data_IF_890934645808
#
_entry.id   IF_890934645808
#
_cell.length_a   1.000
_cell.length_b   1.000
_cell.length_c   1.000
_cell.angle_alpha   90.00
_cell.angle_beta   90.00
_cell.angle_gamma   90.00
#
_symmetry.space_group_name_H-M   'P 1'
#
loop_
_entity.id
_entity.type
_entity.pdbx_description
1 polymer ?
#
# COMPACT_ATOMS: atom_id res chain seq x y z
N UNK A 1 20.57 13.70 6.31
CA UNK A 1 19.29 13.27 5.57
C UNK A 1 20.32 11.84 5.36
N UNK A 2 18.65 10.74 5.39
CA UNK A 2 19.44 9.71 5.28
C UNK A 2 19.70 8.69 4.42
N UNK A 3 21.08 7.94 4.37
CA UNK A 3 22.01 7.44 3.23
C UNK A 3 20.81 5.77 3.44
N UNK A 4 19.89 5.55 3.37
CA UNK A 4 19.38 4.29 3.20
C UNK A 4 19.17 4.06 1.90
N UNK A 5 20.10 3.12 0.76
CA UNK A 5 20.04 2.77 -0.41
C UNK A 5 18.32 2.15 -0.34
N UNK A 6 17.83 2.50 -1.09
CA UNK A 6 16.63 1.99 -1.79
C UNK A 6 16.65 0.90 -2.94
N UNK A 7 16.11 0.16 -3.06
CA UNK A 7 15.89 -0.94 -4.10
C UNK A 7 15.63 -0.35 -5.67
N UNK A 8 14.70 0.67 -5.77
CA UNK A 8 14.23 1.86 -6.68
C UNK A 8 13.52 1.22 -7.46
N UNK A 9 12.82 -0.01 -7.40
CA UNK A 9 12.07 -0.95 -8.40
C UNK A 9 10.47 -0.34 -9.03
N UNK A 10 9.87 0.43 -8.15
CA UNK A 10 8.89 1.22 -8.09
C UNK A 10 8.85 2.39 -8.31
N UNK A 11 8.05 2.93 -9.67
CA UNK A 11 8.08 4.14 -10.25
C UNK A 11 7.03 4.69 -9.07
N UNK A 12 7.65 5.45 -8.40
CA UNK A 12 6.85 5.83 -6.73
C UNK A 12 7.58 7.14 -5.59
N UNK A 13 6.91 8.17 -5.02
CA UNK A 13 7.68 8.90 -4.58
C UNK A 13 6.57 8.87 -3.26
N UNK A 14 7.74 8.34 -1.92
CA UNK A 14 7.31 8.44 -0.59
C UNK A 14 7.68 9.18 0.19
N UNK A 15 6.85 9.55 0.97
CA UNK A 15 7.49 10.61 2.32
C UNK A 15 6.83 9.21 3.59
N UNK A 16 7.71 9.49 3.93
CA UNK A 16 7.95 8.99 5.65
C UNK A 16 7.31 9.60 6.61
N UNK A 17 6.64 8.47 7.45
CA UNK A 17 6.29 9.23 9.01
C UNK A 17 4.93 10.08 8.12
N UNK A 18 4.05 10.73 7.29
CA UNK A 18 3.21 11.40 6.72
C UNK A 18 2.09 11.68 7.76
N UNK A 19 1.85 10.73 8.16
CA UNK A 19 0.78 10.70 9.55
C UNK A 19 1.32 11.20 10.62
N UNK A 20 2.12 11.93 11.42
CA UNK A 20 2.98 12.62 12.27
C UNK A 20 3.64 11.46 12.99
N UNK A 21 4.14 12.42 14.33
CA UNK A 21 5.10 11.74 15.34
C UNK A 21 4.26 11.49 16.45
N UNK A 22 4.53 10.21 17.04
CA UNK A 22 4.28 9.65 18.32
C UNK A 22 3.00 8.70 18.39
N UNK A 23 1.83 8.56 17.96
CA UNK A 23 0.67 8.21 18.99
C UNK A 23 -0.52 7.23 18.03
N UNK A 24 -0.39 7.80 16.53
CA UNK A 24 -1.72 7.48 16.00
C UNK A 24 -1.08 5.98 14.86
N UNK A 25 -1.53 5.03 15.80
CA UNK A 25 -1.88 4.04 14.94
C UNK A 25 -3.36 3.93 14.88
N UNK A 26 -4.12 4.49 13.57
CA UNK A 26 -5.05 4.04 13.49
C UNK A 26 -5.80 3.11 12.16
N UNK A 27 -6.93 2.38 12.19
CA UNK A 27 -7.38 1.91 11.29
C UNK A 27 -8.86 2.45 10.83
N UNK A 28 -8.60 2.08 8.97
CA UNK A 28 -9.33 2.90 8.21
C UNK A 28 -10.01 1.72 7.49
N UNK A 29 -10.96 1.93 7.03
CA UNK A 29 -11.82 1.55 5.88
C UNK A 29 -11.17 1.96 4.80
N UNK A 30 -10.45 1.01 4.18
CA UNK A 30 -10.23 1.29 2.31
C UNK A 30 -11.34 0.72 1.15
N UNK A 31 -11.57 1.33 0.39
CA UNK A 31 -11.59 0.96 -0.68
C UNK A 31 -10.95 0.60 -1.29
N UNK A 32 -10.80 -0.41 -1.89
CA UNK A 32 -9.97 -1.51 -3.18
C UNK A 32 -10.81 -2.22 -3.95
N UNK A 33 -11.31 -1.92 -5.35
CA UNK A 33 -11.99 -2.28 -5.79
C UNK A 33 -11.30 -3.63 -6.83
N UNK A 34 -9.90 -4.58 -6.44
CA UNK A 34 -9.51 -5.19 -6.98
C UNK A 34 -9.70 -6.72 -6.26
N UNK A 35 -9.92 -5.63 -5.03
CA UNK A 35 -10.24 -6.78 -3.70
C UNK A 35 -11.79 -7.24 -3.54
N UNK A 36 -13.05 -6.37 -4.37
CA UNK A 36 -13.99 -6.65 -4.51
C UNK A 36 -14.75 -5.10 -3.98
N UNK A 37 -16.45 -4.90 -3.46
CA UNK A 37 -16.76 -4.20 -3.11
C UNK A 37 -16.93 -4.03 -1.91
N UNK A 38 -16.47 -4.74 -0.95
CA UNK A 38 -16.19 -4.66 0.44
C UNK A 38 -14.97 -3.91 1.15
N UNK A 39 -15.06 -2.95 2.06
CA UNK A 39 -14.03 -2.02 2.57
C UNK A 39 -12.96 -2.88 2.89
N UNK A 40 -12.03 -3.09 3.09
CA UNK A 40 -10.39 -3.93 3.12
C UNK A 40 -10.35 -2.74 5.05
N UNK A 41 -9.98 -3.21 5.70
CA UNK A 41 -9.53 -2.59 7.20
C UNK A 41 -7.94 -2.73 6.41
N UNK A 42 -7.84 -1.00 6.81
CA UNK A 42 -6.34 -0.39 6.75
C UNK A 42 -5.45 -0.03 8.18
N UNK A 43 -4.87 -1.21 8.45
CA UNK A 43 -4.47 -0.90 9.90
C UNK A 43 -3.06 -0.16 9.89
N UNK A 44 -3.05 1.26 9.82
CA UNK A 44 -1.82 2.00 9.75
C UNK A 44 -0.99 2.46 10.76
N UNK A 45 0.40 2.07 10.81
CA UNK A 45 1.23 1.79 12.03
C UNK A 45 2.79 2.72 11.32
N UNK A 46 2.96 4.22 12.27
CA UNK A 46 3.77 5.04 11.45
C UNK A 46 3.72 4.92 10.05
N UNK A 47 2.55 5.11 9.69
CA UNK A 47 2.61 4.83 8.29
C UNK A 47 3.37 5.55 6.91
N UNK A 48 4.19 5.60 6.14
CA UNK A 48 4.57 5.95 4.97
C UNK A 48 3.06 6.97 4.09
N UNK A 49 3.26 7.44 2.73
CA UNK A 49 2.08 7.71 2.19
C UNK A 49 3.12 8.21 0.59
N UNK A 50 2.63 7.67 -0.56
CA UNK A 50 3.08 7.31 -1.63
C UNK A 50 2.48 8.77 -2.17
N UNK A 51 3.65 9.88 -2.27
CA UNK A 51 3.29 10.97 -2.75
C UNK A 51 2.64 11.50 -4.56
N UNK A 52 3.16 10.33 -5.24
CA UNK A 52 2.74 10.37 -6.74
C UNK A 52 3.42 9.09 -7.30
N UNK A 53 2.44 8.75 -7.96
CA UNK A 53 3.00 7.31 -8.88
C UNK A 53 3.12 7.80 -10.09
N UNK A 54 4.06 7.30 -11.36
CA UNK A 54 4.47 7.63 -12.82
C UNK A 54 4.48 6.41 -13.82
N UNK A 55 4.73 6.53 -14.75
CA UNK A 55 5.21 5.34 -15.19
C UNK A 55 4.12 4.36 -15.57
N UNK A 56 4.08 3.05 -14.87
CA UNK A 56 3.85 1.70 -15.41
C UNK A 56 2.69 1.50 -13.56
N UNK A 57 3.41 2.35 -12.69
CA UNK A 57 2.29 2.21 -11.72
C UNK A 57 1.54 2.93 -11.42
N UNK A 58 0.21 1.91 -10.86
CA UNK A 58 -0.83 2.28 -10.47
C UNK A 58 -1.20 2.59 -9.20
N UNK A 59 -2.19 3.46 -8.80
CA UNK A 59 -2.46 3.35 -7.44
C UNK A 59 -3.86 2.77 -7.42
N UNK A 60 -4.06 1.37 -6.66
CA UNK A 60 -4.63 0.50 -6.07
C UNK A 60 -6.12 0.94 -4.99
N UNK A 61 -4.99 1.78 -4.03
CA UNK A 61 -6.49 2.26 -2.85
C UNK A 61 -5.71 4.04 -2.27
N UNK A 62 -6.58 4.68 -1.92
CA UNK A 62 -6.55 6.04 -1.53
C UNK A 62 -6.96 6.11 -0.26
N UNK A 63 -6.50 6.84 0.73
CA UNK A 63 -6.97 7.03 2.22
C UNK A 63 -7.06 8.67 2.17
N UNK A 64 -8.00 9.72 2.53
CA UNK A 64 -7.70 11.50 2.65
C UNK A 64 -6.84 11.40 1.33
N UNK A 65 -7.33 11.29 0.03
CA UNK A 65 -6.15 11.78 -1.05
C UNK A 65 -4.86 11.96 -0.92
N UNK A 66 -4.72 10.97 -0.31
CA UNK A 66 -3.16 10.10 -0.11
C UNK A 66 -2.71 8.61 -0.67
N UNK A 67 -2.38 8.28 -1.72
CA UNK A 67 -2.06 7.08 -1.94
C UNK A 67 -1.28 5.97 -0.87
N UNK A 68 -2.33 4.95 -0.67
CA UNK A 68 -1.87 3.87 0.55
C UNK A 68 -1.50 2.18 -0.20
N UNK A 69 -2.41 1.95 -1.38
CA UNK A 69 -1.30 0.81 -2.14
C UNK A 69 -1.40 1.31 -3.87
N UNK A 70 -0.40 0.62 -4.10
CA UNK A 70 0.23 1.01 -5.18
C UNK A 70 0.70 -0.65 -5.93
N UNK A 71 0.38 -0.73 -7.40
CA UNK A 71 1.06 -1.79 -8.35
C UNK A 71 1.72 -1.53 -9.08
N UNK A 72 2.95 -2.04 -9.54
CA UNK A 72 3.70 -1.79 -11.02
C UNK A 72 3.62 -2.96 -11.61
N UNK A 73 3.51 -3.97 -12.55
CA UNK A 73 3.55 -5.41 -12.85
C UNK A 73 3.20 -6.32 -11.65
N UNK A 74 4.70 -7.04 -11.68
CA UNK A 74 4.37 -7.91 -10.05
C UNK A 74 4.95 -7.37 -8.90
N UNK A 75 4.83 -6.24 -8.78
CA UNK A 75 5.23 -5.79 -7.47
C UNK A 75 3.92 -4.91 -7.09
N UNK A 76 3.79 -5.21 -5.33
CA UNK A 76 2.32 -4.80 -4.75
C UNK A 76 3.25 -3.84 -3.79
N UNK A 77 2.94 -2.58 -3.11
CA UNK A 77 3.28 -2.51 -2.17
C UNK A 77 1.88 -1.29 -1.76
N UNK A 78 1.99 -1.61 0.15
CA UNK A 78 0.78 -1.02 0.66
C UNK A 78 1.55 0.24 2.18
N UNK A 79 1.22 0.86 2.49
CA UNK A 79 1.11 1.76 3.09
C UNK A 79 1.00 1.41 5.01
N UNK A 80 -0.11 0.09 5.14
CA UNK A 80 -1.02 -0.31 5.93
C UNK A 80 -0.44 -1.67 5.71
N UNK A 81 -0.87 -2.40 7.19
CA UNK A 81 -0.46 -3.63 7.46
C UNK A 81 -1.63 -5.06 7.38
N UNK A 82 -1.94 -5.58 6.46
CA UNK A 82 -2.90 -6.32 5.62
C UNK A 82 -2.52 -7.23 6.68
N UNK A 83 -1.37 -7.84 6.93
CA UNK A 83 -1.27 -9.12 7.79
C UNK A 83 -1.63 -8.78 9.55
N UNK A 84 -2.20 -7.87 9.95
CA UNK A 84 -2.93 -7.41 11.11
C UNK A 84 -4.27 -7.84 11.16
N UNK A 85 -4.73 -8.16 10.05
CA UNK A 85 -6.53 -8.32 9.99
C UNK A 85 -6.44 -9.79 9.69
N UNK A 86 -7.63 -10.09 10.13
CA UNK A 86 -8.53 -11.80 9.17
C UNK A 86 -8.40 -11.48 7.93
N UNK A 87 -8.17 -10.65 7.55
CA UNK A 87 -8.97 -10.09 6.14
C UNK A 87 -7.94 -10.41 4.77
N UNK A 88 -7.63 -11.63 4.39
CA UNK A 88 -7.27 -12.49 3.43
C UNK A 88 -7.01 -12.00 1.96
N UNK A 89 -8.10 -11.28 1.48
CA UNK A 89 -8.06 -10.74 0.11
C UNK A 89 -7.27 -10.09 -0.42
N UNK A 90 -6.51 -9.31 -0.12
CA UNK A 90 -5.22 -8.89 -0.58
C UNK A 90 -3.82 -9.67 -0.25
N UNK A 91 -3.86 -10.74 0.14
CA UNK A 91 -2.38 -11.87 0.57
C UNK A 91 -2.70 -12.85 -0.66
N UNK A 92 -4.36 -13.60 -0.81
CA UNK A 92 -4.76 -13.95 -1.79
C UNK A 92 -4.56 -13.40 -3.32
N UNK A 93 -4.56 -11.72 -3.40
CA UNK A 93 -4.76 -10.90 -4.45
C UNK A 93 -3.38 -11.15 -5.36
N UNK A 94 -2.02 -11.15 -3.90
CA UNK A 94 -0.16 -11.04 -4.10
C UNK A 94 -0.24 -12.53 -4.64
N UNK A 95 -0.43 -13.67 -3.88
CA UNK A 95 0.05 -15.21 -4.62
C UNK A 95 -1.05 -15.40 -5.95
N UNK A 96 -2.22 -14.59 -6.34
CA UNK A 96 -2.75 -15.06 -7.74
C UNK A 96 -1.89 -13.61 -8.24
N UNK A 97 -1.30 -12.91 -8.62
CA UNK A 97 -0.59 -12.59 -9.43
C UNK A 97 0.24 -12.99 -9.12
N UNK A 98 1.08 -13.82 -8.40
CA UNK A 98 2.55 -14.95 -8.43
C UNK A 98 2.42 -16.15 -9.34
N UNK A 99 0.71 -16.54 -9.22
CA UNK A 99 0.49 -17.59 -9.85
C UNK A 99 0.31 -17.39 -11.62
N UNK A 100 -0.08 -16.13 -12.14
CA UNK A 100 -0.22 -15.14 -13.26
C UNK A 100 0.84 -15.31 -13.92
N UNK A 101 2.23 -15.36 -13.25
CA UNK A 101 3.55 -14.84 -13.83
C UNK A 101 4.38 -16.58 -14.03
N UNK A 102 3.60 -17.18 -13.92
CA UNK A 102 3.95 -19.07 -14.11
C UNK A 102 3.71 -18.84 -15.18
#
# INVERSE_FOLDING_TARGET
KVDQPILGLMDMRVIRNFFGRQRESFEAPLTIPILGKEAFPGVFIRAPVVEKVWGEAEALATYKGKIVAVQQGRLLATAFHPELTRDLRLHKYFVQMVLETL
#
